data_IF_140889829167
#
_entry.id   IF_140889829167
#
_cell.length_a   1.000
_cell.length_b   1.000
_cell.length_c   1.000
_cell.angle_alpha   90.00
_cell.angle_beta   90.00
_cell.angle_gamma   90.00
#
_symmetry.space_group_name_H-M   'P 1'
#
loop_
_entity.id
_entity.type
_entity.pdbx_description
1 polymer ?
#
# COMPACT_ATOMS: atom_id res chain seq x y z
N UNK A 1 -19.64 -45.32 22.97
CA UNK A 1 -19.02 -45.25 23.82
C UNK A 1 -17.72 -44.59 23.76
N UNK A 2 -17.22 -44.30 22.48
CA UNK A 2 -15.60 -44.58 22.26
C UNK A 2 -15.59 -42.78 21.43
N UNK A 3 -16.24 -42.42 20.83
CA UNK A 3 -16.09 -41.30 19.70
C UNK A 3 -15.93 -40.27 20.57
N UNK A 4 -16.30 -39.77 21.70
CA UNK A 4 -16.07 -38.57 22.84
C UNK A 4 -14.92 -38.95 23.87
N UNK A 5 -14.39 -39.93 23.56
CA UNK A 5 -13.35 -39.86 24.81
C UNK A 5 -11.59 -39.85 23.79
N UNK A 6 -11.91 -40.54 22.07
CA UNK A 6 -11.23 -39.99 21.20
C UNK A 6 -10.97 -38.43 21.10
N UNK A 7 -12.43 -37.60 20.88
CA UNK A 7 -12.26 -36.42 20.58
C UNK A 7 -11.33 -35.36 21.83
N UNK A 8 -11.71 -35.95 22.79
CA UNK A 8 -11.21 -35.35 24.39
C UNK A 8 -9.81 -35.60 24.01
N UNK A 9 -9.45 -36.53 24.19
CA UNK A 9 -7.73 -37.26 23.62
C UNK A 9 -7.15 -36.34 22.59
N UNK A 10 -7.75 -36.02 21.42
CA UNK A 10 -7.14 -35.30 20.38
C UNK A 10 -7.04 -33.95 20.62
N UNK A 11 -8.39 -33.20 21.33
CA UNK A 11 -8.52 -31.61 21.97
C UNK A 11 -7.19 -31.68 22.99
N UNK A 12 -6.70 -32.88 23.88
CA UNK A 12 -5.86 -32.50 24.36
C UNK A 12 -4.28 -32.58 24.29
N UNK A 13 -4.11 -33.20 22.59
CA UNK A 13 -2.78 -32.93 22.38
C UNK A 13 -2.16 -31.79 21.19
N UNK A 14 -3.63 -30.65 20.89
CA UNK A 14 -3.41 -29.96 19.92
C UNK A 14 -3.53 -28.52 20.47
N UNK A 15 -2.94 -27.73 20.02
CA UNK A 15 -3.21 -25.97 20.42
C UNK A 15 -4.26 -26.05 20.27
N UNK A 16 -5.17 -25.22 21.57
CA UNK A 16 -6.44 -25.02 21.33
C UNK A 16 -7.19 -24.04 20.77
N UNK A 17 -6.26 -23.34 20.19
CA UNK A 17 -6.80 -22.56 18.55
C UNK A 17 -7.24 -22.95 17.83
N UNK A 18 -6.17 -23.75 17.55
CA UNK A 18 -6.19 -24.61 15.85
C UNK A 18 -7.61 -25.58 16.13
N UNK A 19 -8.23 -26.68 16.98
CA UNK A 19 -9.05 -27.35 17.27
C UNK A 19 -9.94 -27.08 17.13
N UNK A 20 -10.26 -25.77 18.16
CA UNK A 20 -11.30 -24.73 17.93
C UNK A 20 -11.81 -24.37 16.50
N UNK A 21 -10.98 -23.90 15.73
CA UNK A 21 -11.18 -23.62 14.68
C UNK A 21 -11.63 -25.31 13.30
N UNK A 22 -11.28 -26.39 13.60
CA UNK A 22 -11.27 -27.40 13.10
C UNK A 22 -13.19 -27.68 12.93
N UNK A 23 -13.14 -27.53 14.70
CA UNK A 23 -14.21 -28.43 15.20
C UNK A 23 -15.31 -27.21 14.37
N UNK A 24 -15.17 -26.15 14.89
CA UNK A 24 -16.00 -24.86 13.78
C UNK A 24 -16.73 -25.13 12.81
N UNK A 25 -15.32 -25.13 11.62
CA UNK A 25 -15.53 -24.70 10.44
C UNK A 25 -16.36 -26.71 9.87
N UNK A 26 -16.04 -27.57 10.64
CA UNK A 26 -16.68 -28.92 10.20
C UNK A 26 -18.05 -28.82 10.52
N UNK A 27 -18.79 -28.11 12.43
CA UNK A 27 -19.78 -28.06 12.41
C UNK A 27 -20.75 -27.26 11.72
N UNK A 28 -19.88 -26.39 11.01
CA UNK A 28 -20.28 -24.87 9.91
C UNK A 28 -20.95 -25.96 8.77
N UNK A 29 -20.22 -27.11 8.41
CA UNK A 29 -20.63 -28.06 6.95
C UNK A 29 -21.18 -29.09 7.56
N UNK A 30 -21.79 -28.91 8.72
CA UNK A 30 -22.56 -30.38 8.58
C UNK A 30 -21.95 -31.74 9.15
N UNK A 31 -20.34 -31.45 9.29
CA UNK A 31 -19.62 -33.27 9.60
C UNK A 31 -20.12 -33.36 10.39
N UNK A 32 -19.91 -35.03 10.39
CA UNK A 32 -19.80 -36.17 11.64
C UNK A 32 -18.81 -35.83 12.56
N UNK A 33 -18.97 -36.43 13.97
CA UNK A 33 -17.82 -36.69 14.52
C UNK A 33 -16.48 -37.51 14.22
N UNK A 34 -16.75 -38.53 13.36
CA UNK A 34 -15.49 -39.34 13.02
C UNK A 34 -14.71 -38.19 11.75
N UNK A 35 -15.29 -37.60 11.20
CA UNK A 35 -14.79 -36.32 10.09
C UNK A 35 -13.82 -35.39 10.78
N UNK A 36 -14.46 -35.14 11.65
CA UNK A 36 -13.83 -34.15 12.37
C UNK A 36 -12.55 -34.51 13.58
N UNK A 37 -12.52 -35.93 13.84
CA UNK A 37 -11.33 -36.58 14.52
C UNK A 37 -10.90 -36.72 13.17
N UNK A 38 -10.82 -37.07 12.66
CA UNK A 38 -9.98 -37.24 10.94
C UNK A 38 -9.12 -36.02 10.00
N UNK A 39 -9.82 -34.89 10.72
CA UNK A 39 -9.32 -33.65 10.18
C UNK A 39 -8.21 -32.87 11.61
N UNK A 40 -8.38 -33.65 12.39
CA UNK A 40 -7.47 -33.25 13.69
C UNK A 40 -6.82 -33.98 13.63
N UNK A 41 -6.74 -35.04 13.22
CA UNK A 41 -5.13 -35.78 13.11
C UNK A 41 -4.63 -35.88 12.03
N UNK A 42 -5.28 -35.03 10.54
CA UNK A 42 -4.28 -35.10 9.33
C UNK A 42 -3.52 -33.26 9.84
N UNK A 43 -4.43 -32.51 11.22
CA UNK A 43 -4.02 -31.20 11.29
C UNK A 43 -2.75 -31.55 11.79
N UNK A 44 -2.71 -32.47 13.04
CA UNK A 44 -1.44 -32.81 13.64
C UNK A 44 0.16 -33.72 12.71
N UNK A 45 -0.78 -34.16 11.57
CA UNK A 45 1.02 -34.48 10.55
C UNK A 45 0.90 -33.66 9.77
N UNK A 46 0.58 -31.93 9.75
CA UNK A 46 1.20 -31.44 9.37
C UNK A 46 0.32 -31.52 7.89
N UNK A 47 -1.07 -32.10 7.50
CA UNK A 47 -1.46 -32.19 6.50
C UNK A 47 -2.72 -31.32 6.25
N UNK A 48 -3.35 -30.82 7.49
CA UNK A 48 -4.40 -30.13 7.22
C UNK A 48 -3.83 -28.80 8.08
N UNK A 49 -4.13 -27.39 7.69
CA UNK A 49 -4.42 -26.23 8.18
C UNK A 49 -4.97 -25.30 8.42
N UNK A 50 -6.23 -25.36 9.90
CA UNK A 50 -7.46 -24.79 9.45
C UNK A 50 -7.57 -23.11 8.85
N UNK A 51 -7.86 -22.51 7.76
CA UNK A 51 -7.83 -20.94 7.24
C UNK A 51 -8.68 -20.34 7.83
N UNK A 52 -9.71 -20.63 8.94
CA UNK A 52 -10.63 -19.74 9.43
C UNK A 52 -10.38 -18.87 11.05
N UNK A 53 -9.35 -17.99 10.59
CA UNK A 53 -8.80 -17.23 11.44
C UNK A 53 -10.01 -16.02 11.62
N UNK A 54 -9.69 -15.71 13.07
CA UNK A 54 -10.38 -14.68 13.95
C UNK A 54 -9.64 -12.95 13.37
N UNK A 55 -10.77 -12.31 13.49
CA UNK A 55 -10.92 -11.17 13.30
C UNK A 55 -9.30 -10.25 14.16
N UNK A 56 -8.90 -10.91 15.37
CA UNK A 56 -7.86 -10.61 16.32
C UNK A 56 -6.81 -11.29 15.95
N UNK A 57 -6.77 -11.85 15.54
CA UNK A 57 -5.70 -12.99 14.82
C UNK A 57 -4.93 -12.20 13.77
N UNK A 58 -5.68 -11.68 12.69
CA UNK A 58 -5.29 -11.26 11.87
C UNK A 58 -4.62 -9.49 11.94
N UNK A 59 -5.36 -9.12 13.04
CA UNK A 59 -5.27 -7.45 14.21
C UNK A 59 -3.84 -7.64 14.85
N UNK A 60 -3.95 -9.13 15.41
CA UNK A 60 -2.66 -9.17 15.62
C UNK A 60 -1.19 -9.27 15.31
N UNK A 61 -1.20 -10.16 13.80
CA UNK A 61 -0.22 -10.18 13.29
C UNK A 61 0.24 -8.88 11.84
N UNK A 62 -0.94 -8.08 12.04
CA UNK A 62 -1.22 -6.88 11.42
C UNK A 62 -0.16 -5.89 12.20
N UNK A 63 -0.40 -5.91 13.48
CA UNK A 63 0.10 -5.42 14.21
C UNK A 63 1.65 -5.29 14.30
N UNK A 64 2.20 -6.56 14.65
CA UNK A 64 3.35 -7.29 14.63
C UNK A 64 4.27 -6.99 13.29
N UNK A 65 3.65 -7.20 12.21
CA UNK A 65 4.33 -7.02 11.02
C UNK A 65 4.52 -5.36 10.57
N UNK A 66 3.44 -4.12 11.17
CA UNK A 66 4.33 -3.08 11.18
C UNK A 66 5.22 -2.92 12.49
N UNK A 67 5.31 -3.62 13.59
CA UNK A 67 6.11 -2.63 14.75
C UNK A 67 7.52 -3.81 14.34
N UNK A 68 7.43 -4.83 14.23
CA UNK A 68 8.69 -6.18 14.00
C UNK A 68 8.65 -6.50 12.71
N UNK A 69 8.12 -6.19 11.75
CA UNK A 69 8.52 -6.40 10.49
C UNK A 69 8.22 -7.87 10.09
N UNK A 70 8.74 -7.86 9.12
CA UNK A 70 8.50 -9.55 8.26
C UNK A 70 8.61 -10.69 8.92
N UNK A 71 9.93 -10.43 9.49
CA UNK A 71 10.93 -11.77 10.64
C UNK A 71 10.01 -12.17 11.61
N UNK A 72 9.18 -11.17 12.30
CA UNK A 72 8.86 -11.36 13.57
C UNK A 72 7.72 -12.20 13.42
N UNK A 73 6.64 -10.76 12.50
CA UNK A 73 5.53 -11.40 12.16
C UNK A 73 5.71 -13.25 11.55
N UNK A 74 6.74 -13.28 10.57
CA UNK A 74 6.58 -15.29 10.11
C UNK A 74 6.86 -15.59 11.64
N UNK A 75 7.68 -15.19 12.73
CA UNK A 75 7.93 -16.15 13.52
C UNK A 75 6.67 -16.67 14.14
N UNK A 76 6.12 -15.34 14.85
CA UNK A 76 5.21 -14.99 15.88
C UNK A 76 3.86 -15.55 14.69
N UNK A 77 3.70 -15.79 13.55
CA UNK A 77 2.69 -16.42 12.67
C UNK A 77 2.79 -17.66 13.00
N UNK A 78 4.52 -18.06 12.80
CA UNK A 78 4.31 -19.92 12.75
C UNK A 78 4.17 -20.55 14.57
N UNK A 79 4.80 -19.84 14.91
CA UNK A 79 4.84 -20.08 16.94
C UNK A 79 3.11 -20.50 17.46
N UNK A 80 2.33 -19.49 17.01
CA UNK A 80 1.16 -19.08 17.54
C UNK A 80 -0.22 -19.53 16.04
N UNK A 81 0.55 -20.36 15.24
CA UNK A 81 -0.89 -21.10 14.15
C UNK A 81 -1.57 -19.73 13.66
N UNK A 82 -0.94 -18.46 13.62
CA UNK A 82 -1.73 -17.39 13.03
C UNK A 82 -1.49 -17.43 11.84
N UNK A 83 -2.54 -16.46 10.88
CA UNK A 83 -2.71 -15.87 9.67
C UNK A 83 -1.15 -16.14 9.23
N UNK A 84 -0.46 -16.12 7.87
CA UNK A 84 0.80 -16.02 6.73
C UNK A 84 0.58 -14.53 6.81
N UNK A 85 1.62 -13.79 6.54
CA UNK A 85 2.12 -12.71 5.94
C UNK A 85 1.46 -12.19 4.70
N UNK A 86 1.10 -13.20 3.81
CA UNK A 86 0.11 -13.09 2.72
C UNK A 86 -1.10 -13.12 2.86
N UNK A 87 -1.38 -14.09 3.67
CA UNK A 87 -3.36 -13.90 4.47
C UNK A 87 -3.66 -12.26 4.73
N UNK A 88 -2.34 -12.19 6.12
CA UNK A 88 -2.85 -10.59 6.22
C UNK A 88 -3.09 -9.82 5.27
N UNK A 89 -2.02 -9.73 4.02
CA UNK A 89 -1.60 -8.31 3.40
C UNK A 89 -2.68 -8.38 2.42
N UNK A 90 -3.40 -9.51 2.01
CA UNK A 90 -4.71 -9.73 1.13
C UNK A 90 -5.83 -9.28 1.80
N UNK A 91 -6.20 -9.87 2.66
CA UNK A 91 -6.94 -9.10 4.23
C UNK A 91 -6.96 -7.27 4.58
N UNK A 92 -6.05 -7.10 4.46
CA UNK A 92 -5.52 -5.84 4.89
C UNK A 92 -6.05 -4.68 3.95
N UNK A 93 -6.18 -5.01 2.69
CA UNK A 93 -6.60 -3.95 1.36
C UNK A 93 -5.82 -2.86 1.20
N UNK A 94 -4.99 -2.96 1.56
CA UNK A 94 -3.55 -1.58 1.77
C UNK A 94 -3.37 -0.72 0.63
N UNK A 95 -4.24 0.54 0.68
CA UNK A 95 -4.36 1.52 -0.10
C UNK A 95 -2.38 1.34 -1.14
N UNK A 96 -2.92 1.42 -2.21
CA UNK A 96 -1.05 1.81 -3.00
C UNK A 96 -1.09 3.06 -3.56
N UNK A 97 -0.03 3.59 -3.16
CA UNK A 97 0.33 4.90 -3.97
C UNK A 97 0.91 4.66 -5.54
N UNK A 98 0.60 5.29 -6.55
CA UNK A 98 1.14 5.38 -7.84
C UNK A 98 1.92 5.97 -7.50
N UNK A 99 3.59 5.81 -7.86
CA UNK A 99 4.64 6.89 -7.92
C UNK A 99 4.61 6.77 -9.28
N UNK A 100 4.76 8.66 -9.97
CA UNK A 100 4.84 8.75 -10.99
C UNK A 100 6.52 8.12 -11.94
N UNK A 101 5.71 7.25 -13.50
CA UNK A 101 6.85 7.31 -14.67
C UNK A 101 7.80 8.58 -14.63
N UNK A 102 7.62 9.50 -15.28
CA UNK A 102 7.85 11.12 -15.43
C UNK A 102 7.50 11.87 -14.55
N UNK A 103 6.95 12.83 -15.43
CA UNK A 103 6.61 14.29 -14.79
C UNK A 103 5.27 13.43 -14.24
N UNK A 104 4.90 13.82 -13.20
CA UNK A 104 3.46 13.92 -12.50
C UNK A 104 2.34 14.35 -13.32
N UNK A 105 1.53 13.36 -13.68
CA UNK A 105 0.00 13.27 -14.29
C UNK A 105 -0.74 13.85 -13.22
N UNK A 106 -2.14 14.27 -13.57
CA UNK A 106 -3.46 14.81 -13.08
C UNK A 106 -4.03 13.27 -12.41
N UNK A 107 -4.03 12.56 -13.88
CA UNK A 107 -4.57 11.22 -13.16
C UNK A 107 -3.87 10.55 -12.15
N UNK A 108 -2.63 10.61 -12.10
CA UNK A 108 -1.74 10.15 -10.64
C UNK A 108 -1.93 10.22 -9.88
N UNK A 109 -1.76 11.53 -9.42
CA UNK A 109 -2.06 13.10 -8.37
C UNK A 109 -3.80 12.37 -7.97
N UNK A 110 -4.57 12.74 -9.20
CA UNK A 110 -6.29 12.36 -8.16
C UNK A 110 -6.62 11.04 -7.83
N UNK A 111 -5.61 9.71 -8.41
CA UNK A 111 -6.07 8.28 -8.57
C UNK A 111 -5.40 7.95 -7.13
N UNK A 112 -4.50 8.42 -6.88
CA UNK A 112 -3.85 8.69 -5.51
C UNK A 112 -4.56 9.31 -4.45
N UNK A 113 -5.19 10.45 -4.46
CA UNK A 113 -5.81 11.29 -3.69
C UNK A 113 -6.96 10.43 -3.26
N UNK A 114 -7.38 9.97 -4.17
CA UNK A 114 -8.95 8.59 -4.32
C UNK A 114 -8.66 7.81 -4.01
N UNK A 115 -7.76 6.82 -3.76
CA UNK A 115 -6.97 5.82 -3.23
C UNK A 115 -6.44 5.75 -1.71
N UNK A 116 -6.36 6.97 -1.19
CA UNK A 116 -5.48 7.25 0.03
C UNK A 116 -6.75 8.02 0.85
N UNK A 117 -7.86 8.83 0.57
CA UNK A 117 -8.66 9.29 1.53
C UNK A 117 -9.92 9.34 0.88
N UNK A 118 -10.67 8.52 -0.29
CA UNK A 118 -11.95 7.83 -0.42
C UNK A 118 -12.23 7.23 1.03
N UNK A 119 -13.38 7.24 1.52
CA UNK A 119 -14.01 6.43 2.41
C UNK A 119 -13.77 4.98 2.23
N UNK A 120 -13.15 4.33 2.99
CA UNK A 120 -13.38 3.11 3.13
C UNK A 120 -14.64 2.61 3.21
N UNK A 121 -15.03 1.47 2.12
CA UNK A 121 -16.66 1.00 2.91
C UNK A 121 -16.69 -0.21 3.64
N UNK A 122 -15.68 -0.05 4.43
CA UNK A 122 -15.70 -0.56 6.19
C UNK A 122 -15.94 0.05 7.17
N UNK A 123 -17.23 0.33 7.41
CA UNK A 123 -18.21 0.62 8.38
C UNK A 123 -17.16 1.63 10.03
N UNK A 124 -18.43 2.45 10.01
CA UNK A 124 -17.54 3.59 11.23
C UNK A 124 -16.94 4.38 10.98
N UNK A 125 -17.33 5.66 9.79
CA UNK A 125 -17.30 7.30 10.41
C UNK A 125 -18.32 7.36 8.69
N UNK A 126 -19.80 7.94 9.00
CA UNK A 126 -20.54 8.81 8.89
C UNK A 126 -20.75 10.23 9.64
N UNK A 127 -19.82 10.57 10.41
CA UNK A 127 -20.09 11.26 11.29
C UNK A 127 -19.11 12.39 10.06
N UNK A 128 -19.42 13.97 9.47
CA UNK A 128 -19.23 15.03 8.72
C UNK A 128 -17.78 15.13 9.80
N UNK A 129 -16.33 14.64 9.06
CA UNK A 129 -15.50 15.02 9.38
C UNK A 129 -15.68 16.85 9.34
N UNK A 130 -14.84 17.11 11.01
CA UNK A 130 -15.40 18.49 11.07
C UNK A 130 -13.90 18.98 9.96
N UNK A 131 -14.09 20.16 9.44
CA UNK A 131 -13.37 20.47 8.34
C UNK A 131 -12.39 21.00 8.96
N UNK A 132 -10.62 20.28 8.89
CA UNK A 132 -9.86 20.63 9.58
C UNK A 132 -8.86 21.58 8.76
N UNK A 133 -7.40 22.01 9.30
CA UNK A 133 -7.19 22.77 8.66
C UNK A 133 -5.64 21.49 7.94
N UNK A 134 -5.23 22.01 6.40
CA UNK A 134 -4.78 20.71 5.87
C UNK A 134 -3.12 21.15 5.61
N UNK A 135 -2.23 20.54 5.90
CA UNK A 135 -0.94 20.66 5.47
C UNK A 135 -0.18 20.37 4.28
N UNK A 136 0.12 20.66 3.14
CA UNK A 136 1.00 20.25 2.12
C UNK A 136 2.49 20.13 2.65
N UNK A 137 3.11 18.61 2.76
CA UNK A 137 4.30 18.31 3.13
C UNK A 137 4.99 18.14 1.76
N UNK A 138 6.11 18.93 1.18
CA UNK A 138 7.05 18.56 -0.02
C UNK A 138 8.40 18.29 0.64
N UNK A 139 9.44 17.18 0.24
CA UNK A 139 10.11 16.64 0.72
C UNK A 139 10.78 15.92 -0.40
N UNK A 140 12.34 15.91 -0.52
CA UNK A 140 13.04 15.01 -1.23
C UNK A 140 13.70 14.38 -0.80
N UNK A 141 13.74 12.64 -0.63
CA UNK A 141 14.30 11.61 0.06
C UNK A 141 15.43 10.54 -1.43
N UNK A 142 16.50 10.49 -0.73
CA UNK A 142 17.87 9.78 -1.49
C UNK A 142 17.25 8.47 -1.79
N UNK A 143 17.33 7.82 -2.74
CA UNK A 143 17.02 6.12 -2.99
C UNK A 143 17.65 5.92 -3.81
N UNK A 144 18.06 4.63 -3.89
CA UNK A 144 18.65 3.71 -4.31
C UNK A 144 18.49 3.66 -5.94
N UNK A 145 19.40 3.99 -7.02
CA UNK A 145 19.01 4.62 -8.67
C UNK A 145 19.19 3.36 -9.15
N UNK A 146 17.51 2.58 -9.16
CA UNK A 146 17.32 1.20 -9.36
C UNK A 146 15.72 1.35 -10.07
N UNK A 147 16.08 1.29 -11.75
CA UNK A 147 14.59 0.36 -12.50
C UNK A 147 14.47 -0.82 -11.89
N UNK A 148 12.96 -0.80 -11.83
CA UNK A 148 11.76 -1.75 -11.46
C UNK A 148 10.76 -1.65 -12.05
N UNK A 149 10.69 -2.99 -12.52
CA UNK A 149 9.09 -3.48 -13.26
C UNK A 149 7.97 -3.21 -12.22
N UNK A 150 6.72 -2.31 -12.49
CA UNK A 150 5.83 -1.83 -12.11
C UNK A 150 4.71 -2.92 -12.22
N UNK A 151 4.37 -4.18 -11.82
CA UNK A 151 3.00 -5.15 -12.35
C UNK A 151 1.76 -4.33 -12.49
N UNK A 152 1.54 -3.23 -11.59
CA UNK A 152 0.40 -2.70 -11.14
C UNK A 152 0.14 -1.33 -12.13
N UNK A 153 1.45 -1.05 -12.63
CA UNK A 153 1.70 0.28 -13.89
C UNK A 153 1.55 -0.64 -15.33
N UNK A 154 1.85 -1.70 -15.43
CA UNK A 154 2.41 -2.14 -16.15
C UNK A 154 3.49 -1.24 -16.97
N UNK A 155 4.83 -0.71 -16.35
CA UNK A 155 5.44 -0.08 -16.53
C UNK A 155 7.11 -0.07 -16.13
N UNK A 156 7.94 0.23 -16.30
CA UNK A 156 8.75 0.74 -15.74
C UNK A 156 9.36 2.12 -14.88
N UNK A 157 9.48 1.72 -13.73
CA UNK A 157 9.68 2.95 -12.67
C UNK A 157 10.80 3.32 -12.24
N UNK A 158 11.46 4.74 -11.61
CA UNK A 158 12.69 4.40 -10.90
C UNK A 158 13.56 5.14 -12.27
N UNK A 159 13.17 6.02 -12.68
CA UNK A 159 13.56 6.26 -13.45
C UNK A 159 13.55 7.95 -13.71
N UNK A 160 14.38 9.19 -13.94
CA UNK A 160 14.37 9.96 -13.41
C UNK A 160 13.21 11.14 -14.66
N UNK A 161 11.99 11.84 -13.43
CA UNK A 161 11.25 12.69 -14.32
C UNK A 161 11.78 13.36 -15.75
N UNK A 162 12.32 14.14 -15.35
CA UNK A 162 13.28 15.19 -16.42
C UNK A 162 13.30 14.57 -17.72
N UNK A 163 14.10 12.76 -17.64
CA UNK A 163 14.56 12.35 -18.47
C UNK A 163 13.91 10.70 -19.23
N UNK A 164 12.36 11.11 -18.33
CA UNK A 164 11.48 9.67 -19.08
C UNK A 164 10.84 10.00 -19.89
N UNK A 165 11.26 9.17 -20.58
CA UNK A 165 10.28 8.75 -21.84
C UNK A 165 8.68 7.96 -21.73
N UNK A 166 8.04 7.87 -21.12
CA UNK A 166 6.79 7.59 -20.87
C UNK A 166 5.95 6.81 -21.58
N UNK A 167 5.92 6.77 -22.98
CA UNK A 167 5.51 6.00 -24.16
C UNK A 167 6.84 5.22 -24.14
N UNK A 168 7.64 5.23 -23.66
CA UNK A 168 8.99 3.96 -24.11
C UNK A 168 8.78 2.96 -22.82
N UNK A 169 8.26 3.64 -21.70
CA UNK A 169 8.34 3.03 -19.91
C UNK A 169 6.86 2.63 -19.71
N UNK A 170 5.94 2.45 -20.40
CA UNK A 170 4.78 2.71 -20.19
C UNK A 170 4.01 1.22 -20.71
N UNK A 171 3.02 0.64 -20.66
CA UNK A 171 2.11 -0.56 -21.37
C UNK A 171 3.10 -1.83 -21.46
N UNK A 172 4.29 -1.91 -20.69
CA UNK A 172 4.90 -3.03 -21.39
C UNK A 172 4.00 -4.09 -21.42
N UNK A 173 3.11 -4.70 -21.06
CA UNK A 173 2.48 -6.04 -21.56
C UNK A 173 1.84 -6.24 -22.72
N UNK A 174 1.10 -5.09 -23.11
CA UNK A 174 0.68 -4.70 -24.42
C UNK A 174 1.75 -4.21 -25.70
N UNK A 175 2.25 -3.96 -25.12
CA UNK A 175 3.87 -3.65 -26.75
C UNK A 175 3.56 -4.76 -27.75
N UNK A 176 3.79 -4.70 -28.75
CA UNK A 176 4.41 -5.84 -30.03
C UNK A 176 5.29 -6.25 -29.69
N UNK A 177 6.43 -5.43 -29.08
CA UNK A 177 7.94 -5.51 -28.55
C UNK A 177 8.56 -5.39 -27.53
N UNK A 178 7.54 -6.12 -26.44
CA UNK A 178 8.07 -5.38 -24.94
C UNK A 178 9.85 -5.81 -25.00
N UNK A 179 10.46 -6.69 -25.54
CA UNK A 179 11.97 -7.02 -25.06
C UNK A 179 12.94 -5.94 -25.64
N UNK A 180 12.44 -5.23 -26.94
CA UNK A 180 12.87 -4.24 -27.25
C UNK A 180 12.94 -2.93 -26.28
N UNK A 181 11.65 -2.40 -26.01
CA UNK A 181 11.55 -1.77 -25.10
C UNK A 181 12.94 -1.81 -23.55
N UNK A 182 12.75 -2.92 -23.41
CA UNK A 182 13.75 -2.98 -21.99
C UNK A 182 14.99 -2.86 -22.78
N UNK A 183 15.35 -3.13 -23.75
CA UNK A 183 16.77 -2.97 -24.43
C UNK A 183 17.04 -1.36 -24.99
N UNK A 184 16.09 -0.46 -25.26
CA UNK A 184 15.91 0.18 -26.04
C UNK A 184 16.52 1.50 -24.51
N UNK A 185 15.31 1.26 -23.39
CA UNK A 185 15.96 2.13 -22.16
C UNK A 185 16.93 1.43 -21.72
N UNK A 186 17.12 0.57 -21.78
CA UNK A 186 19.25 0.25 -21.33
C UNK A 186 20.07 0.76 -21.87
N UNK A 187 19.86 0.59 -23.15
CA UNK A 187 20.51 1.78 -23.89
C UNK A 187 20.92 3.63 -23.59
N UNK A 188 19.33 3.48 -23.43
CA UNK A 188 19.23 5.45 -23.50
C UNK A 188 19.82 5.45 -21.78
N UNK A 189 19.43 4.52 -20.81
CA UNK A 189 20.34 4.71 -19.33
C UNK A 189 22.12 4.44 -20.10
N UNK A 190 22.63 3.67 -20.42
CA UNK A 190 24.05 2.78 -20.76
C UNK A 190 24.99 4.47 -21.47
N UNK A 191 23.92 5.00 -22.05
CA UNK A 191 24.44 6.34 -23.16
C UNK A 191 24.18 7.45 -22.28
N UNK A 192 23.54 7.47 -21.57
CA UNK A 192 22.94 8.84 -20.79
C UNK A 192 21.87 9.58 -21.10
N UNK A 193 21.31 9.46 -22.42
CA UNK A 193 20.21 10.14 -22.73
C UNK A 193 18.81 10.10 -21.74
N UNK A 194 19.22 9.16 -20.84
CA UNK A 194 17.70 9.07 -19.43
C UNK A 194 19.13 8.67 -18.31
N UNK A 195 18.46 8.76 -17.44
CA UNK A 195 18.93 8.89 -15.60
C UNK A 195 18.42 7.85 -15.04
N UNK A 196 19.02 7.20 -14.04
CA UNK A 196 18.49 6.34 -12.91
C UNK A 196 17.70 7.52 -11.28
N UNK A 197 16.87 7.60 -11.58
CA UNK A 197 16.37 9.04 -10.26
C UNK A 197 16.76 8.37 -9.22
N UNK A 198 17.89 8.94 -8.32
CA UNK A 198 18.97 8.82 -6.98
C UNK A 198 17.76 9.67 -5.82
N UNK A 199 17.14 10.37 -6.64
CA UNK A 199 15.72 10.86 -4.79
C UNK A 199 14.80 11.06 -5.75
N UNK A 200 14.23 10.87 -4.98
CA UNK A 200 12.26 10.81 -4.97
C UNK A 200 11.62 12.27 -4.56
N UNK A 201 11.05 12.80 -4.93
CA UNK A 201 10.59 14.20 -4.73
C UNK A 201 8.89 13.54 -4.11
N UNK A 202 8.55 13.75 -2.56
CA UNK A 202 7.69 13.41 -2.20
C UNK A 202 6.67 14.60 -1.72
N UNK A 203 5.30 14.63 -2.07
CA UNK A 203 4.62 15.15 -1.23
C UNK A 203 3.19 14.48 -0.66
N UNK A 204 3.05 14.93 0.58
CA UNK A 204 2.22 14.87 1.22
C UNK A 204 0.87 15.26 1.95
N UNK A 205 -0.04 14.92 2.39
CA UNK A 205 -1.02 15.48 3.04
C UNK A 205 -1.35 15.20 4.24
N UNK A 206 -1.09 16.37 4.94
CA UNK A 206 -1.57 16.03 6.58
C UNK A 206 -2.90 16.86 7.18
N UNK A 207 -3.93 16.44 8.04
CA UNK A 207 -5.04 16.70 8.43
C UNK A 207 -4.73 16.57 9.40
N UNK A 208 -5.26 17.81 10.16
CA UNK A 208 -5.14 17.96 11.38
C UNK A 208 -6.29 18.24 12.06
N UNK A 209 -7.35 17.13 12.09
CA UNK A 209 -8.39 16.26 12.95
C UNK A 209 -7.96 15.38 14.18
N UNK A 210 -9.45 15.19 15.13
CA UNK A 210 -8.78 14.59 16.12
C UNK A 210 -8.00 13.16 16.20
N UNK A 211 -8.20 12.13 14.82
CA UNK A 211 -8.03 10.58 14.63
C UNK A 211 -7.19 10.31 13.37
N UNK A 212 -6.70 11.78 12.38
CA UNK A 212 -6.36 11.44 11.08
C UNK A 212 -5.37 12.48 11.22
N UNK A 213 -4.31 12.36 11.94
CA UNK A 213 -3.22 13.53 11.93
C UNK A 213 -1.81 12.61 11.17
N UNK A 214 -2.43 11.59 10.13
CA UNK A 214 -0.64 10.89 9.72
C UNK A 214 -0.50 12.35 8.19
N UNK A 215 0.64 11.85 8.07
CA UNK A 215 0.91 12.21 6.87
C UNK A 215 0.67 11.42 5.59
N UNK A 216 -0.23 11.65 4.81
CA UNK A 216 -0.36 10.40 3.84
C UNK A 216 -0.06 11.14 2.62
N UNK A 217 0.97 10.40 1.84
CA UNK A 217 1.67 10.60 0.85
C UNK A 217 0.95 10.89 -0.51
N UNK A 218 0.66 11.74 -1.59
CA UNK A 218 -0.08 11.81 -2.75
C UNK A 218 1.08 11.97 -4.03
N UNK A 219 1.89 12.32 -3.89
CA UNK A 219 2.51 12.47 -4.74
C UNK A 219 4.16 11.67 -4.37
N UNK A 220 4.83 10.28 -5.33
CA UNK A 220 6.56 10.07 -5.29
C UNK A 220 6.91 10.21 -6.80
N UNK A 221 7.66 11.39 -7.21
CA UNK A 221 8.56 11.48 -8.32
C UNK A 221 9.60 11.63 -8.90
N UNK A 222 10.61 10.18 -9.04
CA UNK A 222 11.46 10.28 -8.91
C UNK A 222 12.50 11.00 -9.73
N UNK A 223 13.65 11.84 -9.48
CA UNK A 223 14.53 13.13 -10.11
C UNK A 223 15.83 12.61 -10.70
N UNK A 224 16.56 13.21 -10.88
CA UNK A 224 18.05 13.43 -10.92
C UNK A 224 18.89 14.85 -10.88
N UNK A 225 18.00 15.36 -10.64
CA UNK A 225 18.29 16.73 -9.80
C UNK A 225 18.63 17.57 -11.19
N UNK A 226 18.21 17.79 -11.91
CA UNK A 226 18.58 18.40 -12.99
C UNK A 226 17.33 19.18 -13.30
N UNK A 227 16.46 19.22 -12.62
CA UNK A 227 15.41 19.80 -12.27
C UNK A 227 16.01 21.49 -12.21
N UNK A 228 14.88 22.55 -13.08
CA UNK A 228 15.04 23.85 -12.75
C UNK A 228 13.95 24.08 -11.82
N UNK A 229 14.61 25.60 -11.31
CA UNK A 229 13.88 25.82 -10.19
C UNK A 229 12.30 26.57 -10.59
N UNK A 230 12.52 26.38 -11.55
CA UNK A 230 10.65 26.81 -12.14
C UNK A 230 9.19 25.98 -12.20
N UNK A 231 10.56 24.57 -11.75
CA UNK A 231 9.65 23.00 -11.93
C UNK A 231 9.31 22.86 -9.99
N UNK A 232 9.71 23.28 -9.19
CA UNK A 232 9.15 23.46 -7.74
C UNK A 232 7.80 24.28 -7.95
N UNK A 233 7.60 25.19 -8.47
CA UNK A 233 6.64 26.23 -8.50
C UNK A 233 5.29 25.41 -8.89
N UNK A 234 5.73 24.73 -10.32
CA UNK A 234 4.96 23.95 -11.12
C UNK A 234 4.08 22.98 -10.34
N UNK A 235 4.70 21.76 -9.22
CA UNK A 235 4.40 20.68 -8.43
C UNK A 235 3.24 21.57 -7.88
N UNK A 236 3.94 22.62 -6.56
CA UNK A 236 2.98 23.03 -5.39
C UNK A 236 1.69 23.25 -6.03
N UNK A 237 1.97 24.54 -7.29
CA UNK A 237 0.34 24.86 -7.85
C UNK A 237 -0.36 23.13 -7.87
N UNK A 238 -0.15 22.83 -9.05
CA UNK A 238 -0.41 21.79 -9.19
C UNK A 238 -1.50 20.56 -8.24
N UNK A 239 -0.09 20.66 -7.11
CA UNK A 239 -1.05 19.66 -6.15
C UNK A 239 -2.04 20.13 -5.39
N UNK A 240 -1.95 21.51 -4.99
CA UNK A 240 -3.08 22.77 -4.54
C UNK A 240 -3.95 22.18 -5.25
N UNK A 241 -4.29 22.47 -6.93
CA UNK A 241 -5.25 22.41 -7.68
C UNK A 241 -5.89 21.00 -7.46
N UNK A 242 -5.53 20.32 -7.69
CA UNK A 242 -5.95 18.55 -8.07
C UNK A 242 -6.65 18.43 -6.16
N UNK A 243 -6.11 18.73 -5.29
CA UNK A 243 -6.50 18.68 -4.07
C UNK A 243 -7.95 19.04 -3.79
N UNK A 244 -7.98 20.82 -4.09
CA UNK A 244 -8.97 21.21 -4.69
C UNK A 244 -10.16 20.42 -5.28
N UNK A 245 -9.91 20.44 -6.39
CA UNK A 245 -10.60 19.99 -7.65
C UNK A 245 -11.79 18.15 -7.14
N UNK A 246 -10.37 17.26 -6.42
CA UNK A 246 -10.66 16.19 -6.17
C UNK A 246 -12.03 16.03 -5.21
N UNK A 247 -13.22 15.47 -5.54
CA UNK A 247 -14.28 15.27 -4.44
C UNK A 247 -13.63 14.58 -3.25
N UNK A 248 -12.44 13.68 -3.20
CA UNK A 248 -11.90 13.25 -1.99
C UNK A 248 -10.78 14.23 -1.39
N UNK A 249 -10.87 15.48 -1.51
CA UNK A 249 -9.96 16.44 -1.59
C UNK A 249 -10.49 17.60 -0.57
N UNK A 250 -10.75 18.35 -1.11
CA UNK A 250 -10.91 20.00 -0.42
C UNK A 250 -12.52 19.42 0.13
N UNK A 251 -13.29 18.86 -0.47
CA UNK A 251 -14.80 18.92 -0.26
C UNK A 251 -14.86 17.95 0.79
N UNK A 252 -14.73 16.69 0.50
CA UNK A 252 -14.41 16.02 1.88
C UNK A 252 -13.68 15.86 2.92
N UNK A 253 -12.82 16.55 3.00
CA UNK A 253 -11.76 16.84 4.25
C UNK A 253 -11.36 18.16 4.58
N UNK A 254 -12.17 19.69 3.96
CA UNK A 254 -11.96 20.88 4.24
C UNK A 254 -10.70 21.78 3.77
N UNK A 255 -11.03 23.19 3.53
CA UNK A 255 -9.98 23.78 3.57
C UNK A 255 -9.58 25.23 4.72
N UNK A 256 -8.80 24.94 5.36
CA UNK A 256 -8.55 26.58 5.69
C UNK A 256 -7.42 27.10 4.11
N UNK A 257 -8.29 28.54 3.42
CA UNK A 257 -8.05 28.82 2.34
C UNK A 257 -6.19 28.57 2.20
N UNK A 258 -5.12 28.01 1.68
CA UNK A 258 -3.97 28.24 1.23
C UNK A 258 -3.61 30.00 1.08
N UNK A 259 -3.01 29.94 2.06
CA UNK A 259 -2.52 31.89 2.37
C UNK A 259 -1.83 31.95 0.95
N UNK A 260 -2.38 32.76 -0.50
CA UNK A 260 -1.62 32.73 -1.52
C UNK A 260 -0.65 33.53 -0.98
N UNK A 261 0.39 33.24 -0.57
CA UNK A 261 1.53 34.08 -0.05
C UNK A 261 2.77 34.01 -1.81
N UNK A 262 2.37 33.45 -2.43
CA UNK A 262 3.30 33.41 -3.62
C UNK A 262 2.91 34.09 -4.45
N UNK A 263 2.08 35.42 -4.34
CA UNK A 263 1.74 36.88 -5.23
C UNK A 263 1.51 37.73 -4.82
N UNK A 264 2.99 38.00 -4.55
CA UNK A 264 2.96 39.43 -4.09
C UNK A 264 4.56 39.85 -2.97
N UNK A 265 5.57 38.78 -2.89
CA UNK A 265 6.77 38.58 -2.20
C UNK A 265 7.53 39.08 -3.09
N UNK A 266 8.48 40.28 -3.47
CA UNK A 266 9.70 40.62 -3.91
C UNK A 266 10.54 39.81 -3.02
N UNK A 267 11.71 38.70 -3.38
CA UNK A 267 12.60 37.96 -2.77
C UNK A 267 13.63 39.33 -3.75
N UNK A 268 13.64 40.29 -2.37
CA UNK A 268 15.12 40.89 -2.56
C UNK A 268 15.58 40.41 -1.50
N UNK A 269 16.97 40.18 -2.58
CA UNK A 269 18.65 39.82 -1.92
C UNK A 269 18.88 40.22 -1.01
#
# INVERSE_FOLDING_TARGET
>A
MDDQKHLMLALAQLDEASVGRIVRTELQNGAGVETIIGMIVKAQEGLFSPRNYSEKAFDLIALVLRIGGPGLAFAVAKAMHRPSISTVRNRLDLPRLLPSIGFPTSEEVSKNIETLFAPNTSSDSLAPTLRGGVTLLIDELAVEGRPHYSVHQDAIIGICREHADVDALAQLSTRSDALKALLDTQTALDSGQCHRAFEVTVAAIVRFGRTDYNATVILASGTCKTDAVDDQKRWIVFLLEYWEKSPYGEVLHGLQRFAKVLAGSDFKR
#
